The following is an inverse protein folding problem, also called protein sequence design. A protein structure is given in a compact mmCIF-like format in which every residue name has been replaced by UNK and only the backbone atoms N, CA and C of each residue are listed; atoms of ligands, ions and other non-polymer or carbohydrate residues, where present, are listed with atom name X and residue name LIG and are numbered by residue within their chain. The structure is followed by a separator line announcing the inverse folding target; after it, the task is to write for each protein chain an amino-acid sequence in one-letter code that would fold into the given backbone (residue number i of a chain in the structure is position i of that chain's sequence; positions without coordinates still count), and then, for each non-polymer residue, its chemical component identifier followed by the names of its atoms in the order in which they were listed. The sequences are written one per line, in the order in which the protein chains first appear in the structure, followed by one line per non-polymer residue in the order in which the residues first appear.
data_IF_112775561334
#
_entry.id   IF_112775561334
#
_cell.length_a   1.000
_cell.length_b   1.000
_cell.length_c   1.000
_cell.angle_alpha   90.00
_cell.angle_beta   90.00
_cell.angle_gamma   90.00
#
_symmetry.space_group_name_H-M   'P 1'
#
loop_
_entity.id
_entity.type
_entity.pdbx_description
1 polymer ?
#
# COMPACT_ATOMS: atom_id res chain seq x y z
N UNK A 1 -8.30 -18.09 -19.73
CA UNK A 1 -8.72 -16.79 -20.04
C UNK A 1 -10.37 -17.25 -19.72
N UNK A 2 -10.96 -16.83 -19.09
CA UNK A 2 -12.31 -17.20 -18.42
C UNK A 2 -13.07 -17.65 -19.30
N UNK A 3 -14.17 -18.91 -18.95
CA UNK A 3 -15.34 -19.00 -19.85
C UNK A 3 -16.68 -18.42 -19.73
N UNK A 4 -16.84 -18.17 -18.46
CA UNK A 4 -17.81 -17.05 -18.29
C UNK A 4 -17.62 -15.62 -18.81
N UNK A 5 -18.92 -15.48 -19.74
CA UNK A 5 -19.18 -14.01 -20.69
C UNK A 5 -19.91 -13.03 -19.77
N UNK A 6 -19.78 -11.96 -19.84
CA UNK A 6 -20.76 -11.26 -19.27
C UNK A 6 -22.58 -10.98 -19.95
N UNK A 7 -21.97 -11.80 -21.08
CA UNK A 7 -23.99 -12.16 -21.71
C UNK A 7 -24.05 -13.72 -21.09
N UNK A 8 -23.16 -13.96 -20.26
CA UNK A 8 -23.85 -15.29 -19.11
C UNK A 8 -25.27 -14.84 -18.32
N UNK A 9 -26.03 -16.41 -18.42
CA UNK A 9 -27.24 -16.46 -17.18
C UNK A 9 -26.92 -15.85 -16.09
N UNK A 10 -25.46 -16.46 -15.45
CA UNK A 10 -25.37 -15.70 -13.91
C UNK A 10 -24.95 -14.32 -13.91
N UNK A 11 -24.82 -14.07 -14.83
CA UNK A 11 -24.25 -12.66 -14.66
C UNK A 11 -25.85 -11.63 -14.89
N UNK A 12 -26.48 -12.10 -15.77
CA UNK A 12 -27.52 -11.49 -16.09
C UNK A 12 -28.55 -11.35 -14.93
N UNK A 13 -28.62 -12.57 -13.60
CA UNK A 13 -29.26 -13.14 -12.83
C UNK A 13 -28.43 -12.01 -11.74
N UNK A 14 -27.27 -11.97 -11.55
CA UNK A 14 -26.46 -10.97 -10.55
C UNK A 14 -26.65 -9.30 -10.59
N UNK A 15 -26.67 -9.04 -11.87
CA UNK A 15 -27.28 -7.43 -12.17
C UNK A 15 -28.70 -7.54 -11.97
N UNK A 16 -29.47 -8.16 -11.95
CA UNK A 16 -30.79 -7.85 -11.58
C UNK A 16 -31.52 -8.26 -10.52
N UNK A 17 -31.28 -8.98 -9.85
CA UNK A 17 -31.60 -9.25 -8.23
C UNK A 17 -30.24 -8.80 -7.08
N UNK A 18 -29.20 -8.33 -7.32
CA UNK A 18 -28.25 -8.19 -6.76
C UNK A 18 -27.37 -6.34 -7.05
N UNK A 19 -27.83 -6.06 -8.23
CA UNK A 19 -26.78 -5.28 -8.99
C UNK A 19 -25.63 -5.12 -9.13
N UNK A 20 -24.77 -6.34 -9.74
CA UNK A 20 -24.11 -6.90 -9.93
C UNK A 20 -23.09 -7.30 -10.99
N UNK A 21 -21.89 -6.35 -11.91
CA UNK A 21 -22.11 -7.10 -13.49
C UNK A 21 -20.69 -7.91 -13.69
N UNK A 22 -20.08 -8.63 -14.11
CA UNK A 22 -18.68 -8.83 -14.37
C UNK A 22 -18.21 -8.62 -15.86
N UNK A 23 -17.53 -7.64 -16.55
CA UNK A 23 -16.80 -7.43 -17.71
C UNK A 23 -15.82 -8.32 -18.36
N UNK A 24 -16.20 -8.58 -19.21
CA UNK A 24 -15.56 -9.42 -20.11
C UNK A 24 -13.48 -9.00 -20.83
N UNK A 25 -13.36 -8.10 -19.71
CA UNK A 25 -11.88 -7.61 -19.91
C UNK A 25 -10.94 -8.37 -19.43
N UNK A 26 -9.24 -7.88 -19.03
CA UNK A 26 -8.51 -8.58 -18.00
C UNK A 26 -8.08 -6.86 -17.73
N UNK A 27 -7.48 -6.61 -16.50
CA UNK A 27 -6.80 -5.31 -16.24
C UNK A 27 -5.60 -5.63 -16.32
N UNK A 28 -5.03 -4.85 -17.26
CA UNK A 28 -3.92 -4.72 -17.29
C UNK A 28 -2.58 -3.49 -16.92
N UNK A 29 -1.93 -3.60 -16.62
CA UNK A 29 -1.06 -2.04 -15.86
C UNK A 29 -0.24 -2.10 -17.37
N UNK A 30 0.51 -0.74 -17.42
CA UNK A 30 1.31 -0.45 -18.24
C UNK A 30 2.61 -1.24 -18.24
N UNK A 31 3.25 -1.67 -17.41
CA UNK A 31 4.43 -1.83 -16.84
C UNK A 31 4.59 -3.54 -17.55
N UNK A 32 3.16 -4.17 -18.14
CA UNK A 32 3.06 -5.63 -18.05
C UNK A 32 3.29 -5.87 -19.68
N UNK A 33 4.24 -7.07 -19.53
CA UNK A 33 4.44 -7.78 -20.70
C UNK A 33 3.91 -8.86 -21.09
N UNK A 34 4.28 -9.57 -22.30
CA UNK A 34 4.12 -10.58 -22.97
C UNK A 34 4.30 -12.21 -22.20
N UNK A 35 5.31 -11.86 -21.28
CA UNK A 35 5.38 -13.09 -19.84
C UNK A 35 4.80 -12.88 -19.10
N UNK A 36 4.31 -11.44 -18.65
CA UNK A 36 3.62 -11.88 -17.55
C UNK A 36 2.06 -12.34 -17.63
N UNK A 37 1.44 -12.42 -19.04
CA UNK A 37 0.93 -13.39 -19.39
C UNK A 37 0.70 -14.88 -19.24
N UNK A 38 1.83 -15.22 -19.22
CA UNK A 38 1.95 -16.59 -19.11
C UNK A 38 1.82 -17.25 -17.96
N UNK A 39 1.56 -16.63 -16.79
CA UNK A 39 1.57 -17.12 -15.56
C UNK A 39 0.28 -15.78 -15.08
N UNK A 40 -0.81 -16.60 -14.28
CA UNK A 40 -1.46 -15.50 -13.05
C UNK A 40 -0.12 -14.91 -11.98
N UNK A 41 0.74 -15.46 -11.34
CA UNK A 41 1.55 -14.88 -11.10
C UNK A 41 2.48 -14.22 -10.98
N UNK A 42 2.66 -13.50 -12.30
CA UNK A 42 3.20 -12.14 -12.89
C UNK A 42 2.26 -11.38 -13.20
N UNK A 43 1.16 -11.82 -13.27
CA UNK A 43 -0.07 -10.30 -13.38
C UNK A 43 -0.97 -10.08 -12.08
N UNK A 44 0.15 -9.70 -10.98
CA UNK A 44 0.03 -9.34 -9.81
C UNK A 44 -0.23 -7.98 -9.88
N UNK A 45 -1.14 -6.87 -9.22
CA UNK A 45 -1.14 -5.41 -8.81
C UNK A 45 -1.67 -5.01 -7.36
N UNK A 46 -1.90 -4.21 -6.76
CA UNK A 46 -2.52 -3.90 -5.89
C UNK A 46 -3.72 -3.03 -6.05
N UNK A 47 -4.78 -3.13 -5.55
CA UNK A 47 -6.13 -2.48 -5.88
C UNK A 47 -6.02 -2.05 -4.61
N UNK A 48 -7.18 -1.05 -4.50
CA UNK A 48 -7.37 0.19 -3.21
C UNK A 48 -8.53 -0.11 -2.67
N UNK A 49 -9.20 0.08 -1.83
CA UNK A 49 -10.47 -0.13 -1.17
C UNK A 49 -11.24 1.12 -1.35
N UNK A 50 -12.50 1.21 -1.77
CA UNK A 50 -13.35 1.93 -2.61
C UNK A 50 -13.58 2.78 -1.19
N UNK A 51 -13.49 4.75 -1.64
CA UNK A 51 -13.43 5.94 -0.81
C UNK A 51 -14.19 6.45 -0.97
N UNK A 52 -15.35 6.23 -1.86
CA UNK A 52 -16.30 7.31 -2.03
C UNK A 52 -17.34 6.56 -1.41
N UNK A 53 -17.87 5.61 -2.18
CA UNK A 53 -19.09 4.93 -0.98
C UNK A 53 -18.60 3.94 -0.67
N UNK A 54 -18.23 4.21 1.16
CA UNK A 54 -17.86 3.08 2.10
C UNK A 54 -18.70 1.88 2.25
N UNK A 55 -18.40 1.08 2.32
CA UNK A 55 -19.02 0.23 3.52
C UNK A 55 -18.14 -0.80 4.44
N UNK A 56 -18.80 -1.55 5.50
CA UNK A 56 -18.18 -1.57 7.00
C UNK A 56 -17.10 -2.77 6.11
N UNK A 57 -17.37 -3.56 5.40
CA UNK A 57 -16.18 -4.75 4.50
C UNK A 57 -14.64 -4.36 4.50
N UNK A 58 -14.37 -3.18 4.03
CA UNK A 58 -13.36 -2.58 3.73
C UNK A 58 -13.89 -1.38 4.23
N UNK A 59 -14.01 -0.75 5.36
CA UNK A 59 -13.81 0.45 6.38
C UNK A 59 -12.49 -0.05 7.05
N UNK A 60 -11.50 -1.08 7.45
CA UNK A 60 -10.68 -0.91 7.98
C UNK A 60 -9.31 -0.71 7.12
N UNK A 61 -9.47 -0.93 5.85
CA UNK A 61 -8.50 -1.02 4.85
C UNK A 61 -8.34 0.16 4.23
N UNK A 62 -9.74 1.22 4.18
CA UNK A 62 -9.41 2.40 3.92
C UNK A 62 -9.15 3.50 4.76
N UNK A 63 -9.39 3.10 6.06
CA UNK A 63 -8.59 3.78 7.02
C UNK A 63 -7.11 3.68 7.49
N UNK A 64 -6.68 2.50 6.95
CA UNK A 64 -5.09 2.58 7.54
C UNK A 64 -4.02 2.07 5.88
N UNK A 65 -5.16 2.73 5.17
CA UNK A 65 -4.27 2.28 3.31
C UNK A 65 -3.54 1.25 3.32
N UNK A 66 -4.80 0.36 3.02
CA UNK A 66 -4.24 -0.96 3.39
C UNK A 66 -4.51 -1.56 1.77
N UNK A 67 -3.83 -1.54 0.70
CA UNK A 67 -4.12 -1.89 -0.57
C UNK A 67 -4.74 -3.81 -0.30
N UNK A 68 -5.38 -3.88 -1.29
CA UNK A 68 -5.67 -5.60 -2.19
C UNK A 68 -4.66 -6.03 -2.86
N UNK A 69 -4.22 -7.29 -3.05
CA UNK A 69 -3.60 -7.38 -4.16
C UNK A 69 -4.59 -8.64 -5.26
N UNK A 70 -4.43 -8.21 -6.32
CA UNK A 70 -5.09 -9.08 -7.42
C UNK A 70 -4.00 -9.84 -8.35
N UNK A 71 -4.53 -10.64 -8.99
CA UNK A 71 -3.79 -11.36 -10.05
C UNK A 71 -4.71 -12.08 -11.14
N UNK A 72 -4.56 -11.38 -12.39
CA UNK A 72 -4.81 -10.92 -13.28
C UNK A 72 -7.00 -10.69 -13.58
N UNK A 73 -6.76 -10.09 -12.48
CA UNK A 73 -8.61 -9.71 -12.04
C UNK A 73 -8.83 -9.08 -13.94
N UNK A 74 -10.07 -9.07 -13.59
CA UNK A 74 -11.40 -8.52 -14.62
C UNK A 74 -11.89 -7.18 -13.92
N UNK A 75 -12.68 -6.35 -14.72
CA UNK A 75 -13.36 -5.38 -13.58
C UNK A 75 -14.92 -5.67 -13.59
N UNK A 76 -15.84 -5.10 -12.82
CA UNK A 76 -16.63 -5.42 -11.92
C UNK A 76 -17.64 -4.12 -12.38
N UNK A 77 -18.80 -4.01 -12.58
CA UNK A 77 -19.54 -2.95 -12.40
C UNK A 77 -20.55 -3.11 -11.51
N UNK A 78 -20.94 -2.36 -10.75
CA UNK A 78 -21.74 -1.82 -9.69
C UNK A 78 -22.84 -0.97 -9.94
N UNK A 79 -24.48 -1.34 -10.10
CA UNK A 79 -25.37 -1.12 -9.72
C UNK A 79 -25.94 -0.40 -8.49
N UNK A 80 -26.08 0.69 -7.55
CA UNK A 80 -25.76 0.65 -6.30
C UNK A 80 -27.25 1.04 -6.17
N UNK A 81 -28.46 0.77 -7.43
CA UNK A 81 -29.86 0.87 -6.85
C UNK A 81 -30.87 -0.26 -8.07
N UNK A 82 -30.96 -1.50 -8.00
CA UNK A 82 -31.98 -2.32 -8.41
C UNK A 82 -33.39 -2.21 -8.19
N UNK A 83 -34.15 -2.80 -9.06
CA UNK A 83 -35.89 -2.97 -8.61
C UNK A 83 -35.09 -4.17 -7.17
N UNK A 84 -35.38 -3.72 -5.96
CA UNK A 84 -35.59 -4.48 -4.52
C UNK A 84 -34.13 -5.36 -4.49
N UNK A 85 -33.03 -4.43 -4.61
CA UNK A 85 -31.90 -5.19 -3.91
C UNK A 85 -30.73 -3.33 -4.35
N UNK A 86 -30.02 -3.70 -3.37
CA UNK A 86 -28.34 -2.35 -3.41
C UNK A 86 -27.04 -2.93 -2.96
N UNK A 87 -26.22 -2.22 -4.17
CA UNK A 87 -25.09 -2.64 -4.17
C UNK A 87 -24.13 -1.99 -4.07
N UNK A 88 -23.07 -2.35 -3.27
CA UNK A 88 -21.41 -1.48 -3.05
C UNK A 88 -20.77 -2.02 -3.11
N UNK A 89 -19.84 -1.19 -4.37
CA UNK A 89 -18.07 -1.42 -4.19
C UNK A 89 -17.49 -1.54 -3.65
N UNK A 90 -16.68 -2.36 -3.44
CA UNK A 90 -15.70 -2.78 -2.29
C UNK A 90 -13.96 -2.59 -2.30
N UNK A 91 -13.96 -2.41 -4.21
CA UNK A 91 -12.25 -2.31 -4.19
C UNK A 91 -11.95 -1.80 -5.60
N UNK A 92 -11.12 -0.88 -6.20
CA UNK A 92 -10.99 -0.47 -7.34
C UNK A 92 -9.76 -0.32 -7.17
N UNK A 93 -8.97 0.02 -9.05
CA UNK A 93 -7.86 0.28 -9.49
C UNK A 93 -8.50 1.72 -10.33
N UNK A 94 -6.89 2.53 -10.01
CA UNK A 94 -6.75 3.75 -11.19
C UNK A 94 -5.74 3.71 -11.95
N UNK A 95 -5.19 2.28 -12.53
CA UNK A 95 -3.45 2.59 -12.82
C UNK A 95 -3.54 1.41 -13.56
N UNK A 96 -4.68 0.69 -14.35
CA UNK A 96 -5.37 -0.04 -15.40
C UNK A 96 -6.17 0.04 -16.27
N UNK A 97 -6.13 -0.77 -17.33
CA UNK A 97 -7.20 -0.43 -18.20
C UNK A 97 -7.35 -2.31 -18.46
N UNK A 98 -8.92 -1.70 -18.87
CA UNK A 98 -9.50 -2.97 -19.00
C UNK A 98 -9.06 -3.65 -20.60
N UNK A 99 -8.17 -4.65 -21.01
CA UNK A 99 -8.04 -5.31 -22.13
C UNK A 99 -9.14 -6.02 -22.42
N UNK A 100 -9.71 -5.74 -23.83
CA UNK A 100 -10.99 -6.12 -24.32
C UNK A 100 -10.35 -7.22 -24.78
N UNK A 101 -9.80 -7.19 -26.24
CA UNK A 101 -9.04 -7.98 -27.18
C UNK A 101 -8.40 -9.49 -26.56
N UNK A 102 -9.25 -10.61 -26.75
CA UNK A 102 -8.94 -11.73 -25.65
C UNK A 102 -7.84 -12.83 -27.17
N UNK A 103 -7.47 -11.84 -28.24
CA UNK A 103 -6.46 -12.31 -28.94
C UNK A 103 -4.99 -11.99 -28.34
N UNK A 104 -4.61 -10.85 -27.43
CA UNK A 104 -3.67 -10.69 -26.92
C UNK A 104 -3.29 -11.36 -25.95
N UNK A 105 -3.98 -12.19 -25.52
CA UNK A 105 -3.76 -13.31 -24.47
C UNK A 105 -3.45 -14.63 -25.46
N UNK A 106 -3.45 -15.00 -26.82
CA UNK A 106 -3.04 -16.47 -27.02
C UNK A 106 -1.69 -16.64 -26.93
N UNK A 107 -1.33 -17.94 -26.51
CA UNK A 107 -0.46 -18.99 -26.73
C UNK A 107 0.56 -18.41 -27.86
N UNK A 108 0.06 -18.40 -29.03
CA UNK A 108 0.64 -18.91 -30.14
C UNK A 108 0.14 -16.99 -31.36
N UNK A 109 1.21 -16.53 -30.90
CA UNK A 109 1.01 -14.87 -32.07
C UNK A 109 0.37 -13.99 -31.93
N UNK A 110 0.48 -13.82 -30.09
CA UNK A 110 -0.66 -13.05 -29.91
C UNK A 110 -1.10 -11.67 -30.61
N UNK A 111 -1.53 -11.02 -30.42
CA UNK A 111 -1.94 -9.43 -30.87
C UNK A 111 -1.18 -8.49 -29.66
N UNK A 112 -0.76 -7.32 -30.15
CA UNK A 112 -0.47 -6.66 -29.25
C UNK A 112 -1.20 -6.43 -28.17
N UNK A 113 -1.34 -6.38 -27.04
CA UNK A 113 -1.68 -5.29 -25.49
C UNK A 113 -0.83 -3.96 -25.45
N UNK A 114 -2.52 -3.46 -25.98
CA UNK A 114 -2.12 -1.59 -26.21
C UNK A 114 -3.16 -0.99 -25.87
N UNK A 115 -3.75 0.08 -25.17
CA UNK A 115 -4.99 0.48 -24.79
C UNK A 115 -5.99 0.97 -26.37
N UNK A 116 -7.09 0.66 -26.19
CA UNK A 116 -8.04 1.10 -27.33
C UNK A 116 -8.95 1.66 -27.11
N UNK A 117 -8.93 3.28 -27.35
CA UNK A 117 -9.97 4.05 -26.59
C UNK A 117 -11.38 3.89 -27.36
N UNK A 118 -12.12 3.35 -26.47
CA UNK A 118 -14.12 3.35 -26.95
C UNK A 118 -13.76 1.75 -27.16
N UNK A 119 -12.78 0.87 -27.21
CA UNK A 119 -13.16 -0.37 -27.17
C UNK A 119 -12.99 -0.93 -25.38
N UNK A 120 -11.80 -0.44 -24.72
CA UNK A 120 -11.13 -0.90 -23.87
C UNK A 120 -11.76 0.13 -22.58
N UNK A 121 -11.70 -0.67 -21.16
CA UNK A 121 -12.77 -0.40 -20.14
C UNK A 121 -11.58 0.72 -19.00
N UNK A 122 -11.97 2.17 -19.16
CA UNK A 122 -11.14 2.86 -18.44
C UNK A 122 -11.59 3.74 -17.51
N UNK A 123 -10.83 4.44 -17.02
CA UNK A 123 -10.88 5.38 -15.25
C UNK A 123 -10.99 4.74 -14.44
N UNK A 124 -11.49 4.74 -13.75
CA UNK A 124 -11.72 3.85 -12.19
C UNK A 124 -12.14 2.93 -12.28
N UNK A 125 -11.83 1.73 -12.50
CA UNK A 125 -12.46 0.24 -12.29
C UNK A 125 -12.20 -0.43 -11.01
N UNK A 126 -13.87 -0.78 -10.98
CA UNK A 126 -13.84 -1.83 -9.46
C UNK A 126 -13.80 -3.17 -10.20
N UNK A 127 -13.15 -3.61 -9.00
CA UNK A 127 -12.56 -5.48 -9.01
C UNK A 127 -13.40 -6.19 -8.02
N UNK A 128 -14.80 -5.67 -7.42
CA UNK A 128 -15.00 -5.90 -6.92
C UNK A 128 -16.47 -5.65 -6.29
N UNK A 129 -17.34 -6.37 -5.93
CA UNK A 129 -18.78 -5.52 -5.18
C UNK A 129 -19.50 -6.52 -4.58
N UNK A 130 -20.66 -6.00 -3.71
CA UNK A 130 -21.66 -6.67 -2.86
C UNK A 130 -23.34 -6.01 -2.98
N UNK A 131 -24.22 -7.11 -3.11
CA UNK A 131 -25.37 -6.91 -3.40
C UNK A 131 -26.41 -7.78 -2.56
N UNK A 132 -27.17 -7.06 -1.81
CA UNK A 132 -28.59 -7.71 -0.95
C UNK A 132 -29.90 -7.16 -1.58
N UNK A 133 -30.09 -8.47 -2.34
CA UNK A 133 -31.97 -8.51 -2.29
C UNK A 133 -32.85 -8.21 -0.93
N UNK A 134 -33.34 -7.49 -1.01
CA UNK A 134 -33.72 -6.50 0.22
C UNK A 134 -35.57 -7.31 0.54
N UNK A 135 -35.52 -8.17 -0.73
CA UNK A 135 -37.21 -8.88 -0.49
C UNK A 135 -36.30 -10.08 0.43
N UNK A 136 -35.47 -11.08 0.24
CA UNK A 136 -35.02 -12.37 0.65
C UNK A 136 -33.92 -12.08 1.13
N UNK A 137 -33.55 -11.19 2.22
CA UNK A 137 -32.28 -10.90 2.80
C UNK A 137 -31.07 -11.56 1.89
N UNK A 138 -31.08 -11.95 1.14
CA UNK A 138 -29.95 -12.94 0.22
C UNK A 138 -28.54 -11.70 -0.26
N UNK A 139 -27.58 -12.43 -0.35
CA UNK A 139 -26.36 -11.79 -0.24
C UNK A 139 -25.54 -12.39 -0.93
N UNK A 140 -24.96 -11.76 -1.77
CA UNK A 140 -23.87 -11.92 -2.77
C UNK A 140 -22.67 -10.85 -3.00
N UNK A 141 -21.64 -11.50 -3.18
CA UNK A 141 -20.24 -10.99 -3.31
C UNK A 141 -19.69 -11.42 -4.88
N UNK A 142 -19.25 -10.44 -6.03
CA UNK A 142 -18.76 -10.81 -7.02
C UNK A 142 -17.62 -10.35 -7.19
N UNK A 143 -16.29 -11.04 -7.40
CA UNK A 143 -15.12 -10.71 -7.19
C UNK A 143 -14.63 -10.78 -8.51
N UNK A 144 -13.66 -9.85 -8.94
CA UNK A 144 -12.81 -9.65 -10.22
C UNK A 144 -11.74 -10.84 -10.61
N UNK A 145 -11.17 -11.29 -9.58
CA UNK A 145 -10.40 -12.12 -9.15
C UNK A 145 -10.42 -13.40 -8.39
N UNK A 146 -10.33 -14.37 -8.74
CA UNK A 146 -10.15 -15.85 -7.54
C UNK A 146 -8.79 -15.81 -6.46
N UNK A 147 -7.81 -15.48 -7.55
CA UNK A 147 -6.70 -15.91 -6.42
C UNK A 147 -6.44 -14.60 -5.25
N UNK A 148 -7.08 -13.56 -5.18
CA UNK A 148 -7.40 -13.00 -3.79
C UNK A 148 -7.77 -13.67 -2.71
N UNK A 149 -8.39 -14.78 -2.80
CA UNK A 149 -8.60 -15.21 -1.68
C UNK A 149 -8.10 -17.13 -1.43
N UNK A 150 -7.50 -17.39 -2.59
CA UNK A 150 -6.64 -18.42 -2.62
C UNK A 150 -4.86 -18.85 -1.39
N UNK A 151 -5.17 -19.43 -0.82
CA UNK A 151 -4.03 -19.52 -0.01
C UNK A 151 -2.71 -19.71 -0.74
N UNK A 152 -2.37 -19.94 -1.60
CA UNK A 152 -0.86 -19.53 -2.59
C UNK A 152 -0.77 -17.87 -2.88
N UNK A 153 -1.90 -17.27 -2.65
CA UNK A 153 -2.00 -15.77 -3.56
C UNK A 153 -2.21 -15.00 -2.08
N UNK A 154 -3.47 -14.68 -2.22
CA UNK A 154 -4.18 -13.49 -1.05
C UNK A 154 -3.86 -14.27 0.20
N UNK A 155 -4.09 -15.30 0.16
CA UNK A 155 -4.54 -15.77 1.80
C UNK A 155 -3.23 -16.31 1.94
N UNK A 156 -2.00 -16.33 1.01
CA UNK A 156 -0.79 -16.57 1.80
C UNK A 156 -0.10 -16.12 3.29
N UNK A 157 0.61 -17.15 3.75
CA UNK A 157 1.52 -16.61 5.56
C UNK A 157 2.55 -16.30 5.04
N UNK A 158 3.46 -15.17 5.78
CA UNK A 158 4.58 -14.46 5.92
C UNK A 158 5.45 -15.83 6.19
N UNK A 159 5.31 -16.92 6.98
CA UNK A 159 6.19 -18.37 6.62
C UNK A 159 5.82 -19.41 6.94
N UNK A 160 6.23 -20.60 6.61
CA UNK A 160 5.83 -22.05 7.17
C UNK A 160 5.44 -22.15 8.82
N UNK A 161 6.23 -21.50 9.49
CA UNK A 161 6.20 -20.90 10.75
C UNK A 161 5.51 -20.23 11.42
N UNK A 162 5.07 -18.81 10.81
CA UNK A 162 4.39 -17.58 11.10
C UNK A 162 2.93 -17.91 10.41
N UNK A 163 2.23 -18.10 10.78
CA UNK A 163 0.99 -17.81 10.41
C UNK A 163 0.01 -16.45 10.26
N UNK A 164 0.80 -15.59 10.39
CA UNK A 164 0.49 -14.45 10.10
C UNK A 164 0.38 -14.34 8.55
N UNK A 165 -0.80 -13.20 8.03
CA UNK A 165 -1.04 -13.17 6.66
C UNK A 165 0.14 -12.34 5.98
N UNK A 166 0.55 -12.85 4.92
CA UNK A 166 1.57 -12.07 4.19
C UNK A 166 0.90 -10.40 3.23
N UNK A 167 -0.51 -10.82 2.86
CA UNK A 167 -0.96 -9.46 2.34
C UNK A 167 -2.16 -9.66 3.64
N UNK A 168 -2.14 -8.57 4.48
CA UNK A 168 -3.40 -8.07 5.48
C UNK A 168 -4.38 -7.61 4.88
N UNK A 169 -4.55 -6.97 3.90
CA UNK A 169 -5.66 -6.65 3.19
C UNK A 169 -6.89 -7.30 2.30
N UNK A 170 -5.80 -8.53 1.77
CA UNK A 170 -6.93 -9.52 1.55
C UNK A 170 -7.43 -10.42 2.45
N UNK A 171 -6.57 -10.65 3.68
CA UNK A 171 -7.21 -11.60 4.38
C UNK A 171 -8.27 -10.65 5.44
N UNK A 172 -8.14 -9.17 5.59
CA UNK A 172 -9.27 -8.89 6.45
C UNK A 172 -10.54 -8.71 5.57
N UNK A 173 -10.02 -8.32 3.62
CA UNK A 173 -11.19 -8.09 2.99
C UNK A 173 -12.05 -9.72 3.00
N UNK A 174 -11.40 -11.08 3.02
CA UNK A 174 -11.76 -12.09 2.94
C UNK A 174 -12.92 -12.45 4.07
N UNK A 175 -12.38 -12.28 5.53
CA UNK A 175 -13.00 -12.69 6.88
C UNK A 175 -14.12 -11.75 7.32
N UNK A 176 -14.26 -10.00 6.48
CA UNK A 176 -14.98 -8.99 6.80
C UNK A 176 -16.38 -9.66 5.55
N UNK A 177 -15.80 -9.94 4.61
CA UNK A 177 -16.55 -10.50 3.25
C UNK A 177 -17.71 -12.39 4.09
N UNK A 178 -16.87 -12.52 4.71
CA UNK A 178 -17.65 -14.10 4.93
C UNK A 178 -18.65 -13.59 6.19
N UNK A 179 -18.34 -12.77 7.41
CA UNK A 179 -18.94 -11.84 8.30
C UNK A 179 -20.55 -11.40 7.40
N UNK A 180 -20.28 -10.39 6.60
CA UNK A 180 -21.04 -9.99 5.59
C UNK A 180 -22.41 -10.93 5.19
N UNK A 181 -21.65 -11.70 4.68
CA UNK A 181 -22.17 -13.06 3.58
C UNK A 181 -23.10 -13.92 4.79
N UNK A 182 -22.52 -14.03 5.93
CA UNK A 182 -22.81 -14.59 7.05
C UNK A 182 -24.14 -13.69 8.04
N UNK A 183 -24.47 -12.67 7.65
CA UNK A 183 -25.62 -12.22 8.33
C UNK A 183 -24.96 -11.78 9.83
N UNK A 184 -23.40 -11.77 10.15
CA UNK A 184 -23.11 -11.87 11.43
C UNK A 184 -23.09 -9.94 12.02
N UNK A 185 -23.45 -9.43 13.33
CA UNK A 185 -23.54 -8.47 13.08
C UNK A 185 -22.08 -8.00 12.62
N UNK A 186 -21.45 -6.31 12.99
CA UNK A 186 -20.64 -5.90 12.37
C UNK A 186 -19.66 -6.24 13.83
N UNK A 187 -19.90 -5.89 14.53
CA UNK A 187 -19.76 -5.68 16.04
C UNK A 187 -18.85 -7.32 16.29
N UNK A 188 -19.59 -8.24 16.07
CA UNK A 188 -18.58 -9.57 15.96
C UNK A 188 -18.02 -10.30 14.74
N UNK A 189 -17.76 -9.13 13.83
CA UNK A 189 -17.07 -9.52 12.69
C UNK A 189 -15.54 -9.48 13.61
N UNK A 190 -14.36 -10.56 12.88
CA UNK A 190 -12.70 -10.47 12.78
C UNK A 190 -12.29 -9.54 13.34
N UNK A 191 -11.59 -8.85 14.22
CA UNK A 191 -11.04 -8.27 14.51
C UNK A 191 -9.23 -8.39 13.88
N UNK A 192 -8.91 -7.09 13.32
CA UNK A 192 -7.51 -6.73 12.74
C UNK A 192 -6.74 -7.79 13.21
N UNK A 193 -5.53 -8.32 12.51
CA UNK A 193 -4.33 -9.20 12.98
C UNK A 193 -3.39 -8.01 14.00
N UNK A 194 -3.40 -8.60 15.31
CA UNK A 194 -2.75 -7.82 15.94
C UNK A 194 -0.81 -7.81 15.99
N UNK A 195 -0.56 -8.68 15.06
CA UNK A 195 0.71 -8.87 14.43
C UNK A 195 1.10 -7.29 14.04
N UNK A 196 0.76 -6.63 13.22
CA UNK A 196 0.45 -5.24 12.47
C UNK A 196 0.34 -4.11 13.53
N UNK A 197 1.22 -2.90 13.00
CA UNK A 197 1.09 -1.78 12.90
C UNK A 197 -0.08 -1.16 12.71
N UNK A 198 -1.22 -0.63 13.38
CA UNK A 198 -2.67 -0.53 13.16
C UNK A 198 -2.46 1.12 13.65
N UNK A 199 -1.70 2.35 12.64
CA UNK A 199 -1.30 3.69 12.79
C UNK A 199 -2.19 4.51 11.74
N UNK A 200 -3.90 4.92 11.59
CA UNK A 200 -3.86 6.13 10.28
C UNK A 200 -3.30 7.23 10.90
N UNK A 201 -3.02 7.80 8.93
CA UNK A 201 -2.58 9.05 8.99
C UNK A 201 -3.46 10.03 8.91
N UNK A 202 -4.51 10.37 9.78
CA UNK A 202 -5.27 11.20 10.10
C UNK A 202 -5.70 12.39 11.21
N UNK A 203 -4.40 12.69 11.48
CA UNK A 203 -4.38 13.63 12.50
C UNK A 203 -4.70 13.56 13.53
N UNK A 204 -5.65 12.15 14.26
CA UNK A 204 -6.16 12.28 15.67
C UNK A 204 -5.00 10.85 16.21
N UNK A 205 -4.93 11.44 18.00
CA UNK A 205 -3.93 10.51 18.20
C UNK A 205 -4.63 9.15 18.95
N UNK A 206 -6.00 9.04 18.68
CA UNK A 206 -7.03 8.01 19.44
C UNK A 206 -6.30 6.34 19.20
N UNK A 207 -5.68 6.15 18.01
CA UNK A 207 -5.26 5.00 17.50
C UNK A 207 -3.68 4.41 18.15
N UNK A 208 -3.22 5.78 18.86
CA UNK A 208 -1.50 5.57 19.24
C UNK A 208 -1.47 4.71 21.18
N UNK A 209 -0.96 4.00 21.06
CA UNK A 209 -0.02 3.47 22.26
C UNK A 209 0.13 4.29 23.54
N UNK A 210 -0.77 4.81 24.37
CA UNK A 210 -0.84 5.93 25.55
C UNK A 210 0.60 5.26 26.15
N UNK A 211 0.90 3.90 26.58
CA UNK A 211 2.13 3.51 27.09
C UNK A 211 3.31 3.94 26.61
N UNK A 212 3.07 4.55 25.16
CA UNK A 212 4.71 4.93 24.55
C UNK A 212 5.16 6.23 25.06
N UNK A 213 5.79 6.60 26.02
CA UNK A 213 6.52 7.50 26.68
C UNK A 213 6.94 8.65 25.29
N UNK A 214 5.90 10.00 25.88
CA UNK A 214 5.97 11.25 25.50
C UNK A 214 7.45 11.88 25.77
N UNK A 215 8.51 12.94 24.78
CA UNK A 215 8.78 13.45 25.31
C UNK A 215 8.44 14.88 25.23
N UNK A 216 8.47 16.06 26.34
CA UNK A 216 7.73 16.83 26.45
C UNK A 216 8.68 18.13 26.28
N UNK A 217 7.65 19.27 25.79
CA UNK A 217 8.24 20.36 25.63
C UNK A 217 8.41 20.84 27.01
N UNK A 218 9.69 21.31 27.28
CA UNK A 218 9.62 21.91 28.31
C UNK A 218 9.83 23.89 28.31
N UNK A 219 9.98 23.91 27.07
CA UNK A 219 10.07 25.53 26.10
C UNK A 219 8.79 25.74 26.37
N UNK A 220 8.65 27.87 27.37
CA UNK A 220 7.22 28.49 27.04
C UNK A 220 7.49 29.26 26.19
N UNK A 221 7.49 28.93 24.55
CA UNK A 221 6.65 30.00 23.66
C UNK A 221 5.37 30.16 23.58
N UNK A 222 5.29 30.86 22.75
CA UNK A 222 3.85 31.10 22.45
C UNK A 222 3.48 30.86 20.54
N UNK A 223 3.80 30.47 19.97
CA UNK A 223 3.60 30.18 18.55
C UNK A 223 2.15 29.42 18.95
N UNK A 224 1.28 29.71 18.11
CA UNK A 224 -0.08 29.11 17.33
C UNK A 224 -0.28 27.07 17.18
N UNK A 225 0.81 27.16 16.48
CA UNK A 225 1.42 25.44 16.91
C UNK A 225 2.70 24.76 17.85
N UNK A 226 2.48 25.66 18.68
CA UNK A 226 3.30 25.41 19.97
C UNK A 226 3.42 23.56 20.38
N UNK A 227 4.30 22.55 20.43
CA UNK A 227 4.25 21.60 20.47
C UNK A 227 4.48 21.29 21.92
N UNK A 228 3.72 20.53 22.42
CA UNK A 228 3.71 19.95 23.56
C UNK A 228 4.39 18.30 23.90
N UNK A 229 4.18 18.08 23.32
CA UNK A 229 5.13 16.59 23.73
C UNK A 229 5.13 15.89 22.18
N UNK A 230 6.27 15.11 21.94
CA UNK A 230 6.18 14.30 20.78
C UNK A 230 6.33 12.29 21.29
N UNK A 231 5.56 11.93 20.70
CA UNK A 231 5.50 10.60 20.92
C UNK A 231 6.17 9.77 19.61
N UNK A 232 7.22 8.95 19.35
CA UNK A 232 7.82 7.59 18.23
C UNK A 232 7.81 6.49 18.59
N UNK A 233 7.49 5.89 17.92
CA UNK A 233 8.55 4.41 17.51
C UNK A 233 8.71 3.96 15.89
N UNK A 234 9.49 3.31 15.76
CA UNK A 234 9.82 2.21 14.62
C UNK A 234 9.18 1.13 14.79
N UNK A 235 8.40 0.44 13.83
CA UNK A 235 8.17 -0.60 13.25
C UNK A 235 9.22 -1.30 12.35
N UNK A 236 8.65 -2.80 11.99
CA UNK A 236 9.67 -2.91 11.04
C UNK A 236 9.99 -2.24 10.01
N UNK A 237 9.45 -1.64 9.57
CA UNK A 237 9.25 -1.01 8.26
C UNK A 237 9.24 0.57 8.26
N UNK A 238 9.04 1.10 8.63
CA UNK A 238 8.63 2.83 9.26
C UNK A 238 8.90 3.41 10.49
N UNK A 239 9.19 4.47 11.01
CA UNK A 239 8.80 5.58 12.18
C UNK A 239 8.14 6.34 11.90
N UNK A 240 7.29 5.51 12.88
CA UNK A 240 5.62 6.66 13.26
C UNK A 240 6.81 8.02 14.39
N UNK A 241 5.49 8.61 14.43
CA UNK A 241 5.77 9.90 15.18
C UNK A 241 4.62 10.43 15.28
N UNK A 242 4.09 10.82 16.00
CA UNK A 242 2.68 12.35 16.79
C UNK A 242 3.40 13.34 17.62
N UNK A 243 3.28 14.18 17.08
CA UNK A 243 3.55 15.27 17.43
C UNK A 243 2.07 16.16 18.06
N UNK A 244 1.97 16.44 19.35
CA UNK A 244 0.58 17.16 19.94
C UNK A 244 1.05 18.39 20.24
N UNK A 245 0.62 19.32 19.88
CA UNK A 245 0.04 20.41 20.08
C UNK A 245 -0.45 21.59 20.86
N UNK A 246 -0.52 22.47 21.59
CA UNK A 246 -1.40 23.42 22.70
C UNK A 246 -2.68 23.71 21.52
N UNK A 247 -3.27 23.62 20.23
CA UNK A 247 -4.34 24.25 19.71
C UNK A 247 -4.21 23.12 18.46
N UNK A 248 -5.47 22.68 17.59
CA UNK A 248 -5.60 22.63 16.79
C UNK A 248 -4.27 22.99 15.45
N UNK A 249 -3.74 22.36 14.76
CA UNK A 249 -2.83 22.75 13.78
C UNK A 249 -3.57 23.05 12.46
N UNK A 250 -2.78 24.08 12.09
CA UNK A 250 -3.49 24.68 10.84
C UNK A 250 -3.00 23.88 9.28
N UNK A 251 -3.54 24.09 8.52
CA UNK A 251 -3.41 23.55 7.19
C UNK A 251 -2.45 24.41 6.29
N UNK A 252 -1.49 23.10 5.70
CA UNK A 252 0.21 24.09 5.34
C UNK A 252 1.21 23.92 6.32
N UNK A 253 1.24 22.73 7.08
CA UNK A 253 2.53 22.40 7.97
C UNK A 253 3.88 22.23 7.21
N UNK A 254 4.98 22.47 7.89
CA UNK A 254 5.96 21.73 7.14
C UNK A 254 6.60 21.13 8.37
N UNK A 255 6.97 20.03 8.55
CA UNK A 255 7.44 19.17 9.68
C UNK A 255 8.99 19.13 8.97
N UNK A 256 9.99 19.29 9.55
CA UNK A 256 11.33 19.04 10.08
C UNK A 256 12.06 18.62 11.62
N UNK A 257 12.25 17.21 10.59
CA UNK A 257 13.22 15.94 11.41
C UNK A 257 14.59 16.15 11.34
N UNK A 258 15.45 16.39 12.33
CA UNK A 258 16.57 16.67 13.00
C UNK A 258 17.28 15.13 13.24
N UNK A 259 17.96 14.57 12.50
CA UNK A 259 18.57 12.97 13.76
C UNK A 259 19.52 12.93 13.28
N UNK A 260 20.07 12.20 14.80
CA UNK A 260 21.61 11.50 14.39
C UNK A 260 21.87 10.21 14.18
N UNK A 261 22.38 10.02 12.96
CA UNK A 261 22.35 8.57 12.39
C UNK A 261 24.17 8.12 12.23
N UNK A 262 24.37 7.32 12.52
CA UNK A 262 25.82 6.50 12.62
C UNK A 262 26.99 7.82 12.70
N UNK A 263 26.33 8.95 13.78
CA UNK A 263 26.85 10.37 13.66
C UNK A 263 27.00 11.25 12.95
N UNK A 264 26.45 10.97 11.67
CA UNK A 264 25.75 11.88 10.79
C UNK A 264 24.45 12.76 11.12
N UNK A 265 24.46 13.74 10.64
CA UNK A 265 23.44 14.69 11.00
C UNK A 265 22.68 14.24 10.16
N UNK A 266 21.21 13.99 10.15
CA UNK A 266 20.78 14.10 8.78
C UNK A 266 19.09 14.85 9.32
N UNK A 267 18.53 15.38 8.09
CA UNK A 267 17.15 16.30 7.76
C UNK A 267 16.53 15.38 6.96
N UNK A 268 14.93 15.39 7.71
CA UNK A 268 13.71 14.75 6.94
C UNK A 268 12.96 16.30 7.35
N UNK A 269 12.62 16.22 5.70
CA UNK A 269 11.31 17.34 5.35
C UNK A 269 10.25 16.96 5.28
N UNK A 270 9.17 17.18 5.54
CA UNK A 270 7.79 16.73 5.09
C UNK A 270 6.69 17.99 5.16
N UNK A 271 5.82 18.21 4.34
CA UNK A 271 5.01 18.75 4.01
C UNK A 271 3.68 17.67 3.30
N UNK A 272 2.76 18.36 3.60
CA UNK A 272 1.25 17.56 2.67
C UNK A 272 1.42 16.39 1.57
N UNK A 273 2.30 17.04 0.41
CA UNK A 273 2.55 16.84 -0.94
C UNK A 273 4.31 16.29 -1.14
N UNK A 274 5.17 16.44 -0.62
CA UNK A 274 6.44 16.51 -0.28
C UNK A 274 6.79 16.04 0.72
N UNK A 275 8.05 14.78 0.83
CA UNK A 275 9.01 14.31 2.04
C UNK A 275 10.33 14.00 1.01
N UNK A 276 10.99 14.38 1.83
CA UNK A 276 12.40 14.38 1.43
C UNK A 276 13.74 14.25 2.33
N UNK A 277 14.83 13.43 2.39
CA UNK A 277 16.45 13.70 3.40
C UNK A 277 16.80 14.70 2.71
N UNK A 278 17.15 15.58 3.63
CA UNK A 278 18.13 16.72 3.03
C UNK A 278 19.53 16.00 3.13
N UNK A 279 20.41 16.15 2.17
CA UNK A 279 21.71 15.60 1.66
C UNK A 279 22.45 16.60 2.47
N UNK A 280 24.01 16.22 2.31
CA UNK A 280 25.09 16.93 2.91
C UNK A 280 25.31 18.13 2.62
N UNK A 281 25.25 18.11 1.16
CA UNK A 281 25.71 18.84 -0.11
C UNK A 281 24.76 19.74 -0.43
N UNK A 282 23.45 19.78 0.10
CA UNK A 282 21.89 20.52 0.47
C UNK A 282 21.27 19.89 -0.44
N UNK A 283 21.30 18.93 -1.11
CA UNK A 283 20.00 18.40 -2.14
C UNK A 283 19.36 17.68 -1.14
N UNK A 284 18.18 16.79 -2.51
CA UNK A 284 16.74 16.43 -2.10
C UNK A 284 17.65 15.41 -2.19
N UNK A 285 16.59 13.91 -1.78
CA UNK A 285 16.28 12.83 -1.90
C UNK A 285 14.94 12.73 -1.57
N UNK A 286 14.03 12.21 -2.85
CA UNK A 286 12.52 11.82 -2.47
C UNK A 286 12.48 10.83 -1.66
N UNK A 287 10.97 11.15 -0.76
CA UNK A 287 10.71 9.35 0.38
C UNK A 287 9.41 9.57 -0.19
N UNK A 288 9.14 8.90 -1.17
CA UNK A 288 7.63 8.94 -1.61
C UNK A 288 6.55 8.10 -0.71
N UNK A 289 7.26 7.66 0.15
CA UNK A 289 6.61 6.23 1.04
C UNK A 289 6.43 7.24 2.44
N UNK A 290 6.84 8.31 2.78
CA UNK A 290 6.93 9.10 3.79
C UNK A 290 5.37 9.48 3.84
N UNK A 291 4.54 9.69 4.80
CA UNK A 291 3.04 10.70 4.70
C UNK A 291 3.37 11.26 6.28
N UNK A 292 2.72 12.34 6.23
CA UNK A 292 1.83 13.04 7.17
C UNK A 292 0.59 13.64 7.07
N UNK A 293 -0.25 13.31 8.22
CA UNK A 293 -1.43 14.12 8.34
C UNK A 293 -1.77 15.04 9.56
N UNK A 294 -2.62 15.74 9.49
CA UNK A 294 -2.55 17.05 10.31
C UNK A 294 -3.87 17.61 10.70
N UNK A 295 -4.26 17.18 12.27
CA UNK A 295 -6.12 17.34 12.57
C UNK A 295 -5.48 17.82 13.98
N UNK A 296 -6.35 17.03 14.70
CA UNK A 296 -6.00 17.20 16.69
C UNK A 296 -4.34 17.68 16.68
N UNK A 297 -3.75 16.46 16.41
CA UNK A 297 -2.51 16.44 16.18
C UNK A 297 -1.56 16.09 14.91
N UNK A 298 -0.31 16.32 14.47
CA UNK A 298 0.49 15.69 13.58
C UNK A 298 0.90 14.34 13.44
N UNK A 299 0.68 13.57 12.24
CA UNK A 299 1.14 12.16 12.65
C UNK A 299 1.68 12.24 11.12
N UNK A 300 3.02 11.55 11.63
CA UNK A 300 3.63 11.58 10.70
C UNK A 300 4.79 9.91 10.42
N UNK A 301 4.58 9.62 8.96
CA UNK A 301 5.12 8.19 8.55
C UNK A 301 6.56 8.47 7.71
N UNK A 302 8.04 7.84 8.36
CA UNK A 302 9.01 8.07 7.51
C UNK A 302 9.72 6.12 7.41
N UNK A 303 9.78 6.44 5.93
CA UNK A 303 10.60 4.93 5.79
C UNK A 303 11.98 4.54 6.51
N UNK A 304 12.37 3.65 7.07
CA UNK A 304 13.51 3.39 8.11
C UNK A 304 14.65 3.55 6.82
N UNK A 305 14.55 3.10 5.29
CA UNK A 305 15.54 3.55 4.78
C UNK A 305 16.28 4.95 4.36
N UNK A 306 15.30 5.96 5.37
CA UNK A 306 16.20 7.22 4.93
C UNK A 306 17.35 6.94 6.09
N UNK A 307 17.13 6.37 6.95
CA UNK A 307 18.30 6.16 8.13
C UNK A 307 19.33 4.93 7.72
N UNK A 308 20.65 4.81 8.06
CA UNK A 308 21.55 4.03 8.43
C UNK A 308 20.96 2.76 9.17
N UNK A 309 20.30 3.29 10.53
CA UNK A 309 19.84 2.90 12.11
C UNK A 309 19.09 3.17 12.21
N UNK A 310 18.37 2.57 13.50
CA UNK A 310 17.51 3.58 14.38
C UNK A 310 18.19 4.23 15.47
N UNK A 311 17.84 5.27 14.26
CA UNK A 311 18.17 7.13 14.86
C UNK A 311 17.73 7.49 15.53
N UNK A 312 18.56 8.57 16.08
CA UNK A 312 18.45 9.13 17.09
C UNK A 312 17.72 10.35 16.77
N UNK A 313 16.42 11.23 17.43
CA UNK A 313 15.70 12.30 16.98
C UNK A 313 16.52 13.25 18.18
N UNK A 314 17.08 14.50 17.43
CA UNK A 314 17.42 15.37 18.07
C UNK A 314 16.83 16.86 18.25
N UNK A 315 16.09 16.85 17.23
CA UNK A 315 15.00 17.66 16.47
C UNK A 315 13.94 17.74 16.44
N UNK A 316 12.59 17.98 16.56
CA UNK A 316 11.59 18.29 15.81
C UNK A 316 11.13 19.08 15.29
N UNK A 317 10.82 20.25 14.12
CA UNK A 317 10.27 21.50 14.18
C UNK A 317 8.98 21.59 13.38
N UNK A 318 7.70 22.35 13.74
CA UNK A 318 6.75 22.60 13.13
C UNK A 318 6.90 23.91 12.61
N UNK A 319 7.13 24.30 11.24
CA UNK A 319 6.98 25.86 10.56
C UNK A 319 5.80 25.82 9.33
N UNK A 320 5.05 27.08 9.90
CA UNK A 320 3.85 27.50 8.96
C UNK A 320 4.80 28.22 8.10
N UNK A 321 4.67 27.54 6.54
CA UNK A 321 5.08 27.83 5.34
C UNK A 321 4.46 29.68 5.45
N UNK A 322 3.15 30.02 5.64
CA UNK A 322 2.50 31.27 5.63
C UNK A 322 2.66 32.58 6.39
N UNK A 323 3.15 32.01 7.50
CA UNK A 323 3.69 33.00 8.66
C UNK A 323 4.91 33.23 8.87
N UNK A 324 6.06 32.55 8.74
CA UNK A 324 7.09 32.29 9.63
C UNK A 324 7.31 32.10 10.92
N UNK A 325 6.92 31.59 11.27
CA UNK A 325 6.48 30.88 12.67
C UNK A 325 6.74 29.65 12.73
N UNK A 326 7.98 29.33 13.71
CA UNK A 326 8.67 28.04 13.41
C UNK A 326 8.26 28.00 15.23
N UNK A 327 7.98 26.66 15.73
CA UNK A 327 8.56 25.99 16.62
C UNK A 327 8.88 24.47 16.94
N UNK A 328 10.34 24.81 18.17
CA UNK A 328 11.08 23.30 17.69
C UNK A 328 10.97 22.60 19.36
N UNK A 329 10.92 21.47 19.05
CA UNK A 329 11.08 20.59 20.69
C UNK A 329 12.58 20.31 20.32
N UNK A 330 13.56 20.93 21.38
CA UNK A 330 14.99 20.63 21.13
C UNK A 330 15.30 19.36 22.04
N UNK A 331 14.99 18.06 21.68
CA UNK A 331 15.19 17.17 22.65
C UNK A 331 15.64 15.74 21.73
N UNK A 332 16.84 15.05 22.54
CA UNK A 332 17.79 13.96 21.93
C UNK A 332 16.74 13.07 22.51
N UNK A 333 16.47 11.58 21.82
CA UNK A 333 15.33 10.46 22.18
C UNK A 333 15.99 9.95 20.95
N UNK A 334 15.93 8.33 21.08
CA UNK A 334 15.73 7.40 20.68
C UNK A 334 14.54 6.89 20.54
N UNK A 335 13.48 6.62 19.60
CA UNK A 335 12.24 6.11 19.59
C UNK A 335 12.12 4.61 19.96
N UNK A 336 11.77 3.79 20.59
CA UNK A 336 11.92 2.24 20.37
C UNK A 336 11.49 1.94 19.47
N UNK A 337 11.87 0.56 19.27
CA UNK A 337 11.71 -0.86 17.95
C UNK A 337 10.85 -1.49 18.82
N UNK A 338 9.54 -1.29 18.04
CA UNK A 338 8.07 -2.68 18.50
C UNK A 338 8.20 -3.83 17.37
N UNK A 339 8.03 -4.51 17.96
CA UNK A 339 7.78 -6.19 17.02
C UNK A 339 7.11 -6.09 16.18
N UNK A 340 5.82 -5.52 16.16
CA UNK A 340 5.03 -5.17 14.68
C UNK A 340 5.10 -4.86 13.66
N UNK A 341 4.88 -5.35 12.85
CA UNK A 341 4.73 -5.90 11.35
C UNK A 341 4.09 -4.42 10.71
N UNK A 342 4.91 -3.62 9.68
CA UNK A 342 3.72 -2.96 9.13
C UNK A 342 2.93 -3.42 7.47
N UNK A 343 1.48 -3.06 7.46
CA UNK A 343 0.56 -4.33 7.01
C UNK A 343 0.70 -3.59 5.06
N UNK A 344 1.83 -2.60 5.23
CA UNK A 344 2.33 -2.45 3.89
C UNK A 344 3.43 -1.65 3.42
N UNK A 345 4.70 -3.21 3.44
CA UNK A 345 5.99 -2.65 3.70
C UNK A 345 6.27 -1.96 2.31
N UNK A 346 5.37 -1.98 1.34
CA UNK A 346 5.82 -1.28 -0.43
C UNK A 346 4.92 -0.12 -0.59
N UNK A 347 5.70 1.43 -0.73
CA UNK A 347 4.88 2.37 -0.58
C UNK A 347 5.43 3.07 -2.05
N UNK A 348 4.91 3.89 -2.82
CA UNK A 348 3.66 3.82 -3.14
C UNK A 348 3.10 1.92 -4.00
N UNK A 349 2.00 2.14 -4.10
CA UNK A 349 1.74 0.55 -4.76
C UNK A 349 1.19 0.59 -5.82
N UNK A 350 1.44 1.66 -6.73
CA UNK A 350 0.65 2.19 -8.07
C UNK A 350 2.38 2.31 -8.96
N UNK A 351 3.07 1.12 -8.89
CA UNK A 351 4.58 0.73 -9.58
C UNK A 351 4.47 -0.54 -9.74
N UNK A 352 5.38 -1.30 -10.58
CA UNK A 352 5.76 -2.21 -10.50
C UNK A 352 6.70 -2.74 -9.57
N UNK A 353 6.29 -4.07 -9.31
CA UNK A 353 6.69 -4.83 -7.99
C UNK A 353 7.27 -6.25 -8.31
N UNK A 354 8.20 -6.44 -7.61
CA UNK A 354 8.31 -8.05 -7.26
C UNK A 354 8.57 -8.83 -5.96
N UNK A 355 8.62 -10.00 -6.04
CA UNK A 355 8.94 -11.16 -4.75
C UNK A 355 9.59 -12.06 -5.27
N UNK A 356 10.44 -12.48 -4.23
CA UNK A 356 11.29 -13.29 -4.12
C UNK A 356 10.83 -14.90 -3.83
N UNK A 357 11.31 -15.80 -5.24
CA UNK A 357 10.59 -17.27 -5.16
C UNK A 357 11.07 -17.73 -3.98
N UNK A 358 11.95 -17.68 -3.45
CA UNK A 358 12.90 -18.54 -2.17
C UNK A 358 13.52 -17.40 -1.40
N UNK A 359 14.31 -17.42 -0.43
CA UNK A 359 15.33 -16.53 0.02
C UNK A 359 16.44 -16.00 -0.76
N UNK A 360 16.51 -14.52 -0.45
CA UNK A 360 17.53 -14.08 -0.95
C UNK A 360 18.92 -13.02 -1.05
N UNK A 361 19.70 -12.25 -1.31
CA UNK A 361 20.50 -11.45 -0.62
C UNK A 361 20.08 -10.04 -1.80
N UNK A 362 19.29 -9.19 -0.63
CA UNK A 362 19.81 -7.89 -1.31
C UNK A 362 21.10 -7.06 -0.97
N UNK A 363 21.51 -6.67 -2.40
CA UNK A 363 23.27 -5.99 -2.17
C UNK A 363 22.81 -4.82 -2.76
N UNK A 364 24.14 -4.04 -2.12
CA UNK A 364 24.46 -2.83 -2.71
C UNK A 364 25.08 -2.38 -3.78
N UNK A 365 25.00 -3.35 -4.95
CA UNK A 365 25.38 -3.00 -6.32
C UNK A 365 25.13 -4.79 -6.99
N UNK A 366 24.86 -4.25 -7.98
CA UNK A 366 24.21 -5.18 -9.26
C UNK A 366 25.39 -6.04 -9.15
N UNK A 367 26.02 -7.33 -8.16
CA UNK A 367 26.78 -8.04 -8.72
C UNK A 367 26.76 -9.09 -6.98
N UNK A 368 27.49 -9.95 -7.25
CA UNK A 368 27.37 -11.07 -6.17
C UNK A 368 28.84 -11.34 -5.31
N UNK A 369 29.23 -9.89 -5.72
CA UNK A 369 30.47 -9.86 -5.15
C UNK A 369 30.12 -8.38 -4.17
N UNK A 370 29.20 -8.21 -4.32
CA UNK A 370 28.55 -6.74 -3.65
C UNK A 370 28.57 -7.10 -2.15
N UNK A 371 28.67 -5.90 -1.36
CA UNK A 371 28.02 -6.15 -0.11
C UNK A 371 26.43 -6.66 0.38
N UNK A 372 26.57 -7.41 0.96
CA UNK A 372 24.78 -7.82 1.49
C UNK A 372 24.53 -7.21 2.54
N UNK A 373 23.10 -6.42 1.77
CA UNK A 373 22.74 -5.47 2.73
C UNK A 373 22.02 -5.99 4.44
N UNK A 374 20.80 -6.74 3.34
CA UNK A 374 20.10 -8.14 3.93
C UNK A 374 19.66 -9.32 3.21
N UNK A 375 19.15 -10.38 3.79
CA UNK A 375 18.39 -11.28 3.27
C UNK A 375 17.02 -11.10 3.30
N UNK A 376 16.39 -11.18 2.58
CA UNK A 376 14.68 -11.29 2.00
C UNK A 376 14.28 -12.54 2.15
N UNK A 377 13.37 -12.72 2.91
CA UNK A 377 12.50 -14.23 2.72
C UNK A 377 11.65 -14.29 1.63
N UNK A 378 11.72 -16.12 1.37
CA UNK A 378 10.88 -15.36 -0.13
C UNK A 378 9.56 -15.14 0.19
N UNK A 379 9.01 -14.90 -0.90
CA UNK A 379 7.45 -14.20 -0.95
C UNK A 379 7.53 -12.58 -0.70
N UNK A 380 8.27 -11.95 0.16
CA UNK A 380 8.65 -10.94 0.19
C UNK A 380 8.64 -9.61 -0.88
N UNK A 381 7.29 -9.26 -0.95
CA UNK A 381 6.93 -7.57 -2.00
C UNK A 381 8.05 -6.94 -1.99
N UNK A 382 8.36 -6.07 -2.94
CA UNK A 382 9.10 -4.97 -2.87
C UNK A 382 8.86 -4.30 -4.36
N UNK A 383 8.97 -2.69 -4.48
CA UNK A 383 8.89 -2.08 -5.22
C UNK A 383 10.10 -2.45 -6.38
N UNK A 384 10.13 -1.93 -7.36
CA UNK A 384 10.42 -2.10 -8.24
C UNK A 384 11.10 -0.96 -8.79
N UNK A 385 12.42 -0.29 -8.95
CA UNK A 385 12.50 0.70 -9.55
C UNK A 385 13.62 1.01 -10.91
N UNK A 386 14.15 -0.30 -11.22
CA UNK A 386 14.57 -0.35 -12.29
C UNK A 386 15.43 -1.34 -12.54
N UNK A 387 16.60 -1.37 -13.51
CA UNK A 387 17.38 -2.18 -13.98
C UNK A 387 18.94 -1.98 -13.96
N UNK A 388 20.02 -2.78 -13.73
CA UNK A 388 21.07 -2.54 -14.45
C UNK A 388 21.13 -2.59 -16.15
N UNK A 389 22.41 -2.05 -17.06
CA UNK A 389 22.66 -2.26 -18.10
C UNK A 389 22.46 -3.72 -18.99
N UNK A 390 22.66 -4.64 -18.42
CA UNK A 390 22.94 -5.74 -18.89
C UNK A 390 21.17 -6.74 -18.70
N UNK A 391 20.40 -5.57 -17.51
CA UNK A 391 18.73 -6.27 -17.28
C UNK A 391 18.66 -7.57 -16.35
N UNK A 392 19.67 -8.14 -16.02
CA UNK A 392 20.30 -9.32 -14.97
C UNK A 392 20.18 -8.91 -13.57
N UNK A 393 19.75 -7.62 -13.50
CA UNK A 393 19.70 -7.27 -11.93
C UNK A 393 18.71 -6.09 -12.01
N UNK A 394 17.68 -6.14 -10.87
CA UNK A 394 17.16 -5.43 -10.77
C UNK A 394 17.17 -4.35 -9.74
N UNK A 395 16.80 -3.05 -9.33
CA UNK A 395 16.94 -2.11 -7.96
C UNK A 395 15.64 -2.22 -7.34
N UNK A 396 15.36 -2.51 -6.16
CA UNK A 396 13.95 -2.78 -5.59
C UNK A 396 14.30 -1.75 -4.20
N UNK A 397 12.79 -1.79 -3.70
CA UNK A 397 12.89 -1.61 -2.24
C UNK A 397 11.41 -1.63 -1.55
N UNK A 398 11.40 -1.91 -0.06
CA UNK A 398 11.06 -1.48 0.93
C UNK A 398 10.54 -0.36 1.59
N UNK A 399 10.06 -0.24 2.81
CA UNK A 399 9.63 0.62 3.87
C UNK A 399 11.35 0.81 4.19
N UNK A 400 12.16 -0.50 4.74
CA UNK A 400 13.25 -0.58 5.47
C UNK A 400 14.56 -0.87 4.46
N UNK A 401 14.73 -0.76 3.23
CA UNK A 401 15.91 -1.14 2.36
C UNK A 401 15.69 -0.75 1.22
N UNK A 402 16.55 -0.78 0.38
CA UNK A 402 16.39 -0.34 -0.93
C UNK A 402 18.34 -0.81 -1.58
N UNK A 403 18.49 -1.68 -2.71
CA UNK A 403 19.65 -2.38 -2.82
C UNK A 403 19.15 -3.40 -4.42
N UNK A 404 19.44 -4.18 -4.93
CA UNK A 404 19.68 -4.99 -6.16
C UNK A 404 19.41 -6.24 -5.75
N UNK A 405 18.80 -6.71 -6.43
CA UNK A 405 18.01 -8.69 -6.45
C UNK A 405 18.85 -8.87 -7.87
N UNK A 406 19.35 -10.29 -7.69
CA UNK A 406 19.48 -10.95 -9.04
C UNK A 406 18.07 -11.53 -9.64
N UNK A 407 17.85 -11.04 -10.96
CA UNK A 407 16.28 -11.42 -12.06
C UNK A 407 16.44 -12.86 -11.44
N UNK A 408 16.80 -13.98 -11.93
CA UNK A 408 16.44 -14.90 -11.70
C UNK A 408 15.99 -15.28 -10.32
N UNK A 409 16.24 -14.66 -9.54
CA UNK A 409 16.01 -15.33 -8.08
C UNK A 409 14.28 -14.80 -7.79
N UNK A 410 13.82 -13.77 -8.95
CA UNK A 410 12.49 -12.82 -8.63
C UNK A 410 11.43 -13.43 -9.25
N UNK A 411 9.70 -13.08 -9.20
CA UNK A 411 8.56 -13.11 -9.91
C UNK A 411 8.80 -11.59 -9.97
N UNK A 412 8.29 -11.08 -11.15
CA UNK A 412 7.77 -9.63 -11.65
C UNK A 412 6.54 -9.54 -11.89
N UNK A 413 5.79 -8.62 -11.52
CA UNK A 413 4.83 -7.90 -12.35
C UNK A 413 5.19 -7.39 -13.46
N UNK A 414 6.85 -7.07 -14.01
CA UNK A 414 6.61 -5.69 -15.16
C UNK A 414 7.48 -6.61 -16.02
N UNK A 415 7.23 -6.65 -17.05
CA UNK A 415 8.58 -6.74 -18.33
C UNK A 415 9.76 -6.08 -17.92
N UNK A 416 10.82 -6.51 -17.96
CA UNK A 416 12.68 -6.39 -16.91
C UNK A 416 12.59 -5.03 -18.79
N UNK A 417 12.42 -5.50 -20.05
CA UNK A 417 12.96 -4.59 -20.94
C UNK A 417 12.39 -3.07 -20.43
N UNK A 418 11.38 -2.67 -20.21
CA UNK A 418 10.71 -2.12 -19.78
C UNK A 418 10.94 -0.85 -18.86
N UNK A 419 11.72 -1.48 -17.65
CA UNK A 419 12.30 -1.08 -16.67
C UNK A 419 13.04 -0.22 -17.30
N UNK A 420 13.23 1.45 -16.31
CA UNK A 420 14.63 2.34 -16.70
C UNK A 420 16.21 1.38 -16.33
N UNK A 421 17.03 2.20 -17.08
CA UNK A 421 17.95 1.33 -16.99
C UNK A 421 18.82 2.81 -15.82
N UNK A 422 19.47 1.98 -14.93
CA UNK A 422 20.10 2.42 -13.36
C UNK A 422 21.73 2.68 -13.92
N UNK A 423 22.44 3.44 -13.16
CA UNK A 423 23.61 3.27 -13.25
C UNK A 423 24.17 2.25 -11.95
#
# INVERSE_FOLDING_TARGET
VNGERATSGLNRLLLQEYGLEANDDALIETWFGRDQFRSPATMWTSSQPENRVRHPVVEPLARYDVPVYVWAARSVQVHPFVADAEAYPLIFTDTTFGETNRNSFRNLEPEPVELNIGADTQGRLLIGGIGENLLTGSRVALLGDSEMLENIFGLTYLSAEDSGPRYPGNHILADRLVGWLLGVPEADWPDLPDEFTWIALDGDASDWDESLRPVSDDILDTPMNDIKQVRAFYNDQYLYLLIETASETADALRVTLSVEDARVSRQVVLTDDHAAVITADGGETPLPDAGMAVGQAVEVRIPRRAFSSLASITRVCLDQASMGNQDCLEATFRPPLVTDLDPVPVRPTDGPMAFLRNSGNLRAAPSTNAAVLTSLFGRTPVGVLGRNEAGDWIKVHDGRWEGWLALPLVVMSADVERLPVLP
#
